data_IF_411892037791
#
_entry.id   IF_411892037791
#
_cell.length_a   1.000
_cell.length_b   1.000
_cell.length_c   1.000
_cell.angle_alpha   90.00
_cell.angle_beta   90.00
_cell.angle_gamma   90.00
#
_symmetry.space_group_name_H-M   'P 1'
#
loop_
_entity.id
_entity.type
_entity.pdbx_description
1 polymer ?
#
# COMPACT_ATOMS: atom_id res chain seq x y z
N UNK A 1 -45.76 -0.83 -16.84
CA UNK A 1 -45.59 -1.33 -18.11
C UNK A 1 -45.53 -0.35 -19.05
N UNK A 2 -44.62 -0.07 -20.10
CA UNK A 2 -43.39 0.15 -20.24
C UNK A 2 -42.89 1.06 -20.52
N UNK A 3 -41.83 1.97 -20.68
CA UNK A 3 -40.11 2.19 -21.39
C UNK A 3 -39.16 3.25 -21.25
N UNK A 4 -38.31 3.86 -20.97
CA UNK A 4 -37.20 3.01 -20.89
C UNK A 4 -36.20 4.21 -21.20
N UNK A 5 -34.72 3.73 -20.49
CA UNK A 5 -33.07 4.36 -20.38
C UNK A 5 -33.35 5.92 -20.82
N UNK A 6 -32.46 6.56 -19.83
CA UNK A 6 -31.45 7.46 -20.16
C UNK A 6 -29.87 6.57 -19.30
N UNK A 7 -29.96 5.92 -19.96
CA UNK A 7 -28.50 5.02 -20.12
C UNK A 7 -27.25 6.32 -19.81
N UNK A 8 -26.99 6.86 -18.88
CA UNK A 8 -25.59 7.19 -18.50
C UNK A 8 -24.43 7.03 -19.29
N UNK A 9 -23.78 6.98 -20.32
CA UNK A 9 -22.99 6.10 -20.92
C UNK A 9 -21.52 6.21 -19.91
N UNK A 10 -20.86 5.21 -19.76
CA UNK A 10 -19.72 4.82 -19.00
C UNK A 10 -18.59 5.13 -19.69
N UNK A 11 -18.28 6.51 -19.15
CA UNK A 11 -16.57 6.79 -19.89
C UNK A 11 -16.19 6.10 -20.20
N UNK A 12 -15.63 5.21 -21.65
CA UNK A 12 -14.83 4.44 -21.92
C UNK A 12 -13.76 4.72 -21.58
N UNK A 13 -12.82 4.06 -20.63
CA UNK A 13 -11.11 4.14 -20.70
C UNK A 13 -10.65 3.87 -22.09
N UNK A 14 -9.77 4.96 -22.40
CA UNK A 14 -8.95 4.45 -23.51
C UNK A 14 -8.14 3.88 -23.72
N UNK A 15 -8.20 2.91 -24.53
CA UNK A 15 -7.75 1.46 -24.55
C UNK A 15 -6.03 1.52 -24.51
N UNK A 16 -4.86 1.46 -23.64
CA UNK A 16 -3.84 1.39 -23.74
C UNK A 16 -3.32 1.77 -24.49
N UNK A 17 -3.02 1.80 -25.97
CA UNK A 17 -2.53 2.37 -26.89
C UNK A 17 -2.82 3.55 -27.58
N UNK A 18 -3.79 4.14 -27.20
CA UNK A 18 -4.44 5.69 -27.57
C UNK A 18 -3.98 6.19 -26.55
N UNK A 19 -3.91 6.04 -25.06
CA UNK A 19 -2.84 6.44 -24.52
C UNK A 19 -1.23 6.53 -24.50
N UNK A 20 -0.63 5.43 -24.66
CA UNK A 20 0.57 5.28 -25.67
C UNK A 20 1.37 6.35 -26.51
N UNK A 21 -0.40 6.93 -27.52
CA UNK A 21 -0.43 7.58 -28.46
C UNK A 21 0.05 9.13 -28.31
N UNK A 22 -0.68 9.86 -27.26
CA UNK A 22 -0.87 10.93 -26.46
C UNK A 22 0.68 10.92 -26.13
N UNK A 23 1.26 10.03 -25.07
CA UNK A 23 2.31 10.47 -23.88
C UNK A 23 3.69 10.67 -25.26
N UNK A 24 3.20 9.97 -26.15
CA UNK A 24 4.26 9.97 -27.26
C UNK A 24 4.83 11.41 -27.55
N UNK A 25 3.38 11.90 -28.25
CA UNK A 25 3.08 12.84 -28.76
C UNK A 25 3.07 14.59 -28.04
N UNK A 26 3.03 14.22 -26.78
CA UNK A 26 3.67 15.12 -25.62
C UNK A 26 4.93 15.30 -25.62
N UNK A 27 5.67 14.20 -25.19
CA UNK A 27 6.86 14.10 -24.96
C UNK A 27 7.90 15.21 -26.32
N UNK A 28 7.08 14.58 -27.67
CA UNK A 28 7.92 15.19 -28.83
C UNK A 28 7.88 16.43 -29.17
N UNK A 29 6.72 16.52 -28.16
CA UNK A 29 6.28 18.40 -28.41
C UNK A 29 7.20 19.14 -27.54
N UNK A 30 7.23 18.74 -26.38
CA UNK A 30 7.82 18.95 -25.11
C UNK A 30 9.40 19.20 -25.54
N UNK A 31 9.84 18.87 -26.57
CA UNK A 31 11.18 18.65 -27.43
C UNK A 31 11.59 19.83 -28.01
N UNK A 32 10.47 20.05 -28.64
CA UNK A 32 10.04 21.60 -29.52
C UNK A 32 11.34 21.79 -30.67
N UNK A 33 10.78 20.67 -31.71
CA UNK A 33 11.90 20.94 -33.32
C UNK A 33 13.19 19.65 -32.86
N UNK A 34 13.50 19.01 -31.48
CA UNK A 34 14.58 18.19 -31.36
C UNK A 34 14.25 16.78 -32.01
N UNK A 35 14.64 15.98 -32.38
CA UNK A 35 14.42 14.78 -33.14
C UNK A 35 14.63 13.70 -31.76
N UNK A 36 14.04 12.82 -31.13
CA UNK A 36 14.53 11.91 -30.58
C UNK A 36 14.68 10.13 -30.86
N UNK A 37 16.05 10.20 -30.51
CA UNK A 37 16.03 8.62 -30.59
C UNK A 37 14.46 7.36 -29.79
N UNK A 38 14.58 6.27 -30.75
CA UNK A 38 13.45 5.86 -29.89
C UNK A 38 13.80 4.97 -28.42
N UNK A 39 14.63 4.66 -28.51
CA UNK A 39 15.55 4.73 -27.14
C UNK A 39 14.85 5.77 -26.02
N UNK A 40 15.51 6.82 -26.69
CA UNK A 40 15.16 8.24 -25.39
C UNK A 40 13.54 8.18 -25.42
N UNK A 41 12.60 8.18 -26.53
CA UNK A 41 11.16 7.99 -26.27
C UNK A 41 10.70 6.61 -25.05
N UNK A 42 11.38 5.67 -25.24
CA UNK A 42 10.62 4.58 -24.58
C UNK A 42 11.09 4.88 -23.30
N UNK A 43 12.01 4.92 -22.78
CA UNK A 43 13.14 5.96 -21.43
C UNK A 43 12.01 6.81 -21.24
N UNK A 44 11.98 7.63 -21.87
CA UNK A 44 10.93 9.19 -21.21
C UNK A 44 9.48 8.49 -21.25
N UNK A 45 8.86 7.79 -21.86
CA UNK A 45 7.26 7.53 -21.87
C UNK A 45 6.61 6.63 -20.98
N UNK A 46 7.94 5.64 -20.83
CA UNK A 46 7.58 4.28 -19.78
C UNK A 46 7.19 3.40 -20.26
N UNK A 47 6.80 3.44 -22.07
CA UNK A 47 6.63 2.88 -22.89
C UNK A 47 7.99 1.58 -23.57
N UNK A 48 7.36 0.07 -23.19
CA UNK A 48 8.63 -0.48 -24.18
C UNK A 48 8.98 -0.38 -25.47
N UNK A 49 10.24 -0.33 -25.79
CA UNK A 49 10.66 -0.68 -27.02
C UNK A 49 9.55 -0.98 -28.39
N UNK A 50 8.96 -2.08 -27.87
CA UNK A 50 8.26 -2.55 -29.06
C UNK A 50 6.97 -1.95 -29.01
N UNK A 51 6.76 -1.43 -28.39
CA UNK A 51 5.30 -0.70 -28.33
C UNK A 51 5.26 0.98 -28.55
N UNK A 52 7.01 1.58 -28.39
CA UNK A 52 7.16 2.73 -28.76
C UNK A 52 7.20 2.62 -30.02
N UNK A 53 7.85 1.46 -30.83
CA UNK A 53 7.99 1.33 -32.14
C UNK A 53 6.80 1.48 -32.79
N UNK A 54 5.68 0.55 -32.59
CA UNK A 54 4.73 0.58 -33.06
C UNK A 54 3.63 1.66 -33.02
N UNK A 55 3.58 2.68 -32.21
CA UNK A 55 2.91 3.64 -32.31
C UNK A 55 3.59 5.13 -33.07
N UNK A 56 5.05 4.78 -32.97
CA UNK A 56 5.91 5.63 -33.65
C UNK A 56 5.53 5.15 -35.29
N UNK A 57 5.65 4.47 -36.00
CA UNK A 57 5.20 3.57 -37.26
C UNK A 57 3.83 4.06 -37.58
N UNK A 58 2.85 4.18 -36.38
CA UNK A 58 1.59 4.01 -36.49
C UNK A 58 1.04 5.97 -37.00
N UNK A 59 1.77 7.20 -35.50
CA UNK A 59 2.11 8.18 -36.20
C UNK A 59 3.00 8.98 -36.98
N UNK A 60 3.41 8.22 -37.31
CA UNK A 60 4.13 8.82 -38.65
C UNK A 60 3.22 8.31 -40.25
N UNK A 61 2.44 7.13 -40.09
CA UNK A 61 1.74 6.94 -41.41
C UNK A 61 0.74 7.86 -41.36
N UNK A 62 -0.12 8.52 -40.00
CA UNK A 62 -0.63 9.64 -39.59
C UNK A 62 -0.41 11.33 -40.14
N UNK A 63 1.28 11.05 -40.57
CA UNK A 63 1.94 12.39 -40.76
C UNK A 63 1.99 13.23 -39.50
N UNK A 64 1.45 12.94 -37.72
CA UNK A 64 1.92 13.27 -36.82
C UNK A 64 3.04 13.93 -36.53
N UNK A 65 3.75 12.74 -36.61
CA UNK A 65 5.63 12.44 -36.71
C UNK A 65 6.32 12.21 -37.78
N UNK A 66 7.52 12.87 -37.51
CA UNK A 66 8.58 12.58 -39.12
C UNK A 66 9.66 11.88 -38.50
N UNK A 67 10.02 10.98 -39.22
CA UNK A 67 11.74 10.82 -39.33
C UNK A 67 12.46 11.47 -39.51
N UNK A 68 13.85 11.15 -38.83
CA UNK A 68 14.66 11.94 -39.76
C UNK A 68 16.02 10.82 -39.27
N UNK A 69 16.60 11.15 -40.84
CA UNK A 69 18.31 10.23 -40.21
C UNK A 69 19.33 11.63 -40.41
N UNK A 70 19.62 11.69 -38.61
CA UNK A 70 21.40 12.55 -38.88
C UNK A 70 22.08 11.92 -39.82
N UNK A 71 22.99 13.27 -40.42
CA UNK A 71 24.10 13.36 -41.05
C UNK A 71 25.20 12.36 -40.56
N UNK A 72 25.73 10.79 -41.36
CA UNK A 72 26.85 10.25 -40.28
C UNK A 72 25.99 9.21 -39.15
N UNK A 73 24.51 9.26 -39.09
CA UNK A 73 23.97 8.39 -38.26
C UNK A 73 22.87 7.28 -38.94
N UNK A 74 23.23 5.93 -38.79
CA UNK A 74 21.97 4.98 -39.48
C UNK A 74 20.84 4.50 -38.50
N UNK A 75 20.82 5.45 -37.44
CA UNK A 75 19.23 4.68 -36.97
C UNK A 75 18.73 6.38 -36.72
N UNK A 76 17.45 5.44 -37.00
CA UNK A 76 16.71 6.79 -37.16
C UNK A 76 16.09 7.71 -35.71
N UNK A 77 15.44 8.75 -35.71
CA UNK A 77 15.26 9.66 -34.73
C UNK A 77 13.68 10.10 -35.31
N UNK A 78 12.79 10.46 -34.46
CA UNK A 78 11.53 11.07 -34.44
C UNK A 78 11.80 12.15 -34.07
N UNK A 79 10.80 13.23 -34.85
CA UNK A 79 10.81 14.69 -34.29
C UNK A 79 8.61 14.47 -34.64
N UNK A 80 7.78 15.76 -34.01
CA UNK A 80 6.38 16.28 -34.27
C UNK A 80 6.28 16.76 -35.13
N UNK A 81 5.56 16.87 -36.29
CA UNK A 81 5.11 17.56 -37.33
C UNK A 81 4.23 19.09 -37.05
N UNK A 82 4.33 19.54 -37.74
CA UNK A 82 3.11 20.96 -37.28
C UNK A 82 2.23 20.62 -37.52
N UNK A 83 1.50 19.12 -38.23
CA UNK A 83 0.33 18.58 -38.13
C UNK A 83 0.06 17.84 -36.71
N UNK A 84 1.31 17.11 -36.33
CA UNK A 84 0.68 16.55 -34.76
C UNK A 84 0.78 17.52 -33.69
N UNK A 85 1.45 18.56 -33.77
CA UNK A 85 0.99 19.56 -33.17
C UNK A 85 -0.17 20.12 -32.90
N UNK A 86 -0.74 20.29 -34.20
CA UNK A 86 -1.91 20.87 -34.64
C UNK A 86 -3.08 20.10 -33.91
N UNK A 87 -2.95 18.35 -34.28
CA UNK A 87 -3.50 17.73 -33.91
C UNK A 87 -4.10 17.67 -31.64
N UNK A 88 -2.30 17.88 -31.25
CA UNK A 88 -2.19 18.08 -29.80
C UNK A 88 -3.59 19.16 -29.17
N UNK A 89 -2.53 20.32 -30.21
CA UNK A 89 -3.99 21.69 -29.96
C UNK A 89 -5.31 21.21 -30.07
N UNK A 90 -6.03 20.85 -30.85
CA UNK A 90 -7.34 20.35 -31.05
C UNK A 90 -7.68 19.30 -30.19
N UNK A 91 -7.14 18.19 -29.68
CA UNK A 91 -6.77 17.84 -28.25
C UNK A 91 -7.04 18.87 -26.98
N UNK A 92 -6.29 19.80 -27.00
CA UNK A 92 -6.01 20.69 -25.89
C UNK A 92 -7.46 21.44 -25.99
N UNK A 93 -7.98 22.00 -26.96
CA UNK A 93 -9.59 22.43 -27.31
C UNK A 93 -10.23 21.92 -26.86
N UNK A 94 -10.65 20.90 -26.41
CA UNK A 94 -11.35 20.32 -25.92
C UNK A 94 -11.57 19.69 -24.44
N UNK A 95 -9.99 20.34 -23.95
CA UNK A 95 -10.15 20.00 -22.45
C UNK A 95 -10.83 20.92 -21.66
N UNK A 96 -12.31 20.25 -21.40
CA UNK A 96 -13.17 20.75 -20.27
C UNK A 96 -11.48 20.15 -19.21
N UNK A 97 -11.34 21.48 -18.38
CA UNK A 97 -10.30 20.74 -17.06
C UNK A 97 -11.02 19.80 -16.50
N UNK A 98 -10.71 18.68 -16.72
CA UNK A 98 -10.74 17.78 -15.97
C UNK A 98 -10.05 18.24 -14.54
N UNK A 99 -10.16 18.79 -13.55
CA UNK A 99 -9.74 19.01 -12.51
C UNK A 99 -10.19 17.41 -12.03
N UNK A 100 -8.72 16.38 -12.17
CA UNK A 100 -9.24 14.84 -11.10
C UNK A 100 -8.88 15.74 -10.12
N UNK A 101 -10.17 15.15 -9.27
CA UNK A 101 -10.33 15.56 -7.84
C UNK A 101 -8.80 14.91 -7.23
N UNK A 102 -8.42 15.64 -6.57
CA UNK A 102 -6.90 15.48 -5.46
C UNK A 102 -7.39 13.93 -4.40
N UNK A 103 -6.67 13.11 -4.37
CA UNK A 103 -7.27 12.41 -3.28
C UNK A 103 -7.88 13.30 -2.31
N UNK A 104 -7.58 14.02 -1.65
CA UNK A 104 -8.01 15.09 -0.85
C UNK A 104 -9.38 15.12 -1.39
N UNK A 105 -9.55 15.42 -2.49
CA UNK A 105 -10.76 16.07 -2.64
C UNK A 105 -12.40 14.76 -3.09
N UNK A 106 -11.08 13.81 -3.20
CA UNK A 106 -12.09 12.82 -3.04
C UNK A 106 -12.28 11.76 -1.71
N UNK A 107 -11.47 12.53 -0.58
CA UNK A 107 -12.09 11.94 0.67
C UNK A 107 -12.96 12.81 1.05
N UNK A 108 -12.87 14.51 0.82
CA UNK A 108 -14.03 15.27 1.51
C UNK A 108 -15.48 14.98 0.62
N UNK A 109 -15.91 14.09 -0.91
CA UNK A 109 -16.38 13.75 -1.62
C UNK A 109 -17.70 13.60 -0.96
N UNK A 110 -18.96 14.49 -1.47
CA UNK A 110 -20.38 13.89 -0.38
C UNK A 110 -20.21 14.19 1.32
N UNK A 111 -19.44 15.19 1.84
CA UNK A 111 -19.78 15.08 3.66
C UNK A 111 -20.73 16.37 3.70
N UNK A 112 -21.41 16.18 4.28
CA UNK A 112 -22.32 16.89 4.49
C UNK A 112 -23.04 16.84 6.34
N UNK A 113 -22.29 17.94 7.16
CA UNK A 113 -22.09 17.69 8.35
C UNK A 113 -23.71 18.12 9.22
N UNK A 114 -24.44 17.46 9.20
CA UNK A 114 -26.28 17.85 9.90
C UNK A 114 -25.89 18.60 11.10
N UNK A 115 -27.35 19.37 11.20
CA UNK A 115 -27.37 20.98 12.38
C UNK A 115 -27.89 20.10 13.83
N UNK A 116 -28.65 18.66 13.29
CA UNK A 116 -29.57 18.57 14.48
C UNK A 116 -28.54 17.44 15.37
N UNK A 117 -28.37 17.31 16.44
CA UNK A 117 -27.53 16.59 17.24
C UNK A 117 -28.31 14.86 16.81
N UNK A 118 -29.56 15.09 16.92
CA UNK A 118 -30.51 13.20 16.80
C UNK A 118 -29.72 12.59 15.59
N UNK A 119 -29.84 14.05 14.65
CA UNK A 119 -29.73 13.31 12.91
C UNK A 119 -28.07 13.26 12.90
N UNK A 120 -27.26 13.61 13.48
CA UNK A 120 -26.03 13.31 13.97
C UNK A 120 -25.47 12.19 14.48
N UNK A 121 -26.52 11.61 16.05
CA UNK A 121 -26.27 10.24 16.50
C UNK A 121 -27.11 9.47 15.18
N UNK A 122 -27.57 9.85 14.45
CA UNK A 122 -28.40 8.68 13.27
C UNK A 122 -27.45 8.27 12.34
N UNK A 123 -26.63 9.45 11.87
CA UNK A 123 -26.14 9.14 10.84
C UNK A 123 -24.44 8.85 11.14
N UNK A 124 -23.89 8.88 12.39
CA UNK A 124 -22.90 8.01 13.17
C UNK A 124 -23.02 6.51 12.70
N UNK A 125 -24.25 5.59 13.49
CA UNK A 125 -24.48 4.76 13.83
C UNK A 125 -25.14 4.43 12.13
N UNK A 126 -25.02 4.94 11.23
CA UNK A 126 -25.05 4.24 10.12
C UNK A 126 -24.07 4.40 9.63
N UNK A 127 -23.38 5.48 9.35
CA UNK A 127 -21.62 4.89 8.77
C UNK A 127 -21.37 3.81 9.22
N UNK A 128 -21.07 3.90 10.80
CA UNK A 128 -20.60 2.48 11.31
C UNK A 128 -20.96 0.95 10.46
N UNK A 129 -22.32 1.04 10.44
CA UNK A 129 -23.33 -0.19 9.95
C UNK A 129 -22.68 -0.31 8.31
N UNK A 130 -22.47 0.67 7.73
CA UNK A 130 -22.13 0.46 6.41
C UNK A 130 -20.51 0.05 6.25
N UNK A 131 -19.66 0.93 6.93
CA UNK A 131 -18.40 0.65 7.16
C UNK A 131 -18.13 -0.91 7.17
N UNK A 132 -18.73 -1.54 8.34
CA UNK A 132 -18.52 -2.93 8.37
C UNK A 132 -19.34 -3.59 7.63
N UNK A 133 -20.48 -3.32 6.79
CA UNK A 133 -20.90 -4.19 5.70
C UNK A 133 -20.04 -4.34 4.52
N UNK A 134 -19.36 -3.23 4.38
CA UNK A 134 -18.26 -2.74 2.93
C UNK A 134 -17.21 -3.63 3.70
N UNK A 135 -16.31 -3.38 4.47
CA UNK A 135 -15.79 -4.21 4.84
C UNK A 135 -15.27 -6.00 5.07
N UNK A 136 -16.65 -6.39 5.63
CA UNK A 136 -17.18 -7.77 5.24
C UNK A 136 -17.69 -8.25 3.68
N UNK A 137 -17.90 -7.67 2.47
CA UNK A 137 -17.71 -7.73 1.62
C UNK A 137 -16.52 -7.87 0.43
N UNK A 138 -15.48 -7.22 0.90
CA UNK A 138 -14.05 -6.63 0.71
C UNK A 138 -13.59 -8.03 0.92
N UNK A 139 -13.33 -8.17 2.67
CA UNK A 139 -13.13 -9.63 2.66
C UNK A 139 -13.69 -11.00 2.16
N UNK A 140 -14.57 -11.03 1.89
CA UNK A 140 -15.04 -12.24 0.85
C UNK A 140 -14.29 -12.07 -0.46
N UNK A 141 -14.37 -11.13 -0.94
CA UNK A 141 -14.01 -10.89 -2.47
C UNK A 141 -12.62 -10.61 -2.50
N UNK A 142 -11.68 -10.41 -1.30
CA UNK A 142 -9.91 -10.27 -1.09
C UNK A 142 -10.04 -11.81 -1.36
N UNK A 143 -10.73 -12.85 -0.33
CA UNK A 143 -10.79 -14.09 -0.04
C UNK A 143 -11.02 -15.19 -1.39
N UNK A 144 -11.87 -14.28 -2.36
CA UNK A 144 -12.16 -15.05 -3.38
C UNK A 144 -10.92 -14.76 -4.53
N UNK A 145 -10.14 -13.39 -4.63
CA UNK A 145 -8.83 -13.10 -5.19
C UNK A 145 -7.80 -13.94 -4.91
N UNK A 146 -7.42 -14.22 -3.19
CA UNK A 146 -6.56 -15.33 -3.13
C UNK A 146 -6.72 -16.49 -3.14
N UNK A 147 -7.64 -17.01 -4.21
CA UNK A 147 -7.84 -18.51 -4.46
C UNK A 147 -7.19 -18.40 -5.65
N UNK A 148 -7.74 -17.47 -6.43
CA UNK A 148 -6.85 -17.08 -8.33
C UNK A 148 -5.57 -16.95 -7.68
N UNK A 149 -5.05 -16.42 -6.59
CA UNK A 149 -3.55 -16.15 -6.72
C UNK A 149 -2.76 -17.16 -6.38
N UNK A 150 -3.50 -18.35 -5.60
CA UNK A 150 -2.82 -19.31 -4.87
C UNK A 150 -3.01 -20.64 -6.21
N UNK A 151 -3.23 -19.99 -7.61
CA UNK A 151 -3.43 -21.15 -9.10
C UNK A 151 -1.62 -20.73 -9.45
N UNK A 152 -1.47 -19.51 -8.60
CA UNK A 152 -0.22 -18.74 -9.30
C UNK A 152 1.03 -19.08 -8.88
N UNK A 153 1.15 -20.20 -8.01
CA UNK A 153 2.21 -20.32 -7.39
C UNK A 153 3.58 -19.79 -7.08
N UNK A 154 2.99 -18.13 -6.88
CA UNK A 154 3.63 -17.18 -6.01
C UNK A 154 3.69 -17.49 -4.70
N UNK A 155 3.90 -17.78 -3.91
CA UNK A 155 3.99 -17.77 -2.12
C UNK A 155 4.44 -16.40 -1.79
N UNK A 156 4.89 -15.26 -2.24
CA UNK A 156 4.43 -14.09 -1.83
C UNK A 156 3.60 -13.34 -2.23
N UNK A 157 2.98 -13.54 -3.07
CA UNK A 157 1.64 -12.92 -3.68
C UNK A 157 0.72 -13.38 -2.51
N UNK A 158 0.68 -15.04 -2.01
CA UNK A 158 -0.34 -15.73 -1.30
C UNK A 158 -0.17 -15.06 0.35
N UNK A 159 1.35 -14.50 0.25
CA UNK A 159 1.29 -14.04 1.97
C UNK A 159 0.88 -13.03 2.34
N UNK A 160 1.19 -11.96 0.62
CA UNK A 160 0.52 -10.48 0.95
C UNK A 160 -0.83 -10.31 0.90
N UNK A 161 -1.61 -11.15 0.19
CA UNK A 161 -3.01 -11.48 0.13
C UNK A 161 -3.67 -11.97 1.25
N UNK A 162 -3.03 -12.97 2.29
CA UNK A 162 -3.60 -13.38 3.21
C UNK A 162 -3.02 -12.02 4.19
N UNK A 163 -1.90 -11.16 4.39
CA UNK A 163 -1.83 -10.58 5.24
C UNK A 163 -3.25 -9.20 5.24
N UNK A 164 -3.06 -8.72 4.11
CA UNK A 164 -4.18 -8.21 3.43
C UNK A 164 -5.79 -8.56 3.94
N UNK A 165 -5.98 -9.53 3.97
CA UNK A 165 -7.28 -10.07 4.39
C UNK A 165 -7.54 -9.80 5.94
N UNK A 166 -6.72 -10.26 6.37
CA UNK A 166 -6.78 -10.17 8.28
C UNK A 166 -6.82 -8.68 8.69
N UNK A 167 -5.88 -8.10 8.37
CA UNK A 167 -6.04 -6.78 8.28
C UNK A 167 -7.57 -6.21 8.53
N UNK A 168 -8.21 -6.06 6.90
CA UNK A 168 -9.32 -5.60 6.86
C UNK A 168 -10.30 -6.66 8.11
N UNK A 169 -9.72 -7.47 8.38
CA UNK A 169 -10.66 -8.62 9.33
C UNK A 169 -10.48 -7.82 10.87
N UNK A 170 -9.50 -7.04 11.11
CA UNK A 170 -8.88 -6.25 12.63
C UNK A 170 -9.78 -4.90 12.14
N UNK A 171 -9.17 -4.32 11.24
CA UNK A 171 -10.24 -2.94 11.38
C UNK A 171 -12.08 -3.28 11.26
N UNK A 172 -12.10 -4.36 10.48
CA UNK A 172 -14.04 -4.47 10.87
C UNK A 172 -14.12 -4.90 12.39
N UNK A 173 -13.31 -5.60 12.78
CA UNK A 173 -13.61 -6.05 14.67
C UNK A 173 -13.42 -4.16 15.84
N UNK A 174 -12.03 -3.61 15.10
CA UNK A 174 -12.35 -2.40 15.79
C UNK A 174 -13.36 -1.62 15.35
N UNK A 175 -14.29 -1.14 14.16
CA UNK A 175 -15.22 -0.18 13.97
C UNK A 175 -16.14 -1.36 14.39
N UNK A 176 -16.62 -2.10 14.80
CA UNK A 176 -17.58 -2.46 15.30
C UNK A 176 -17.61 -2.55 16.96
N UNK A 177 -16.26 -2.44 17.14
CA UNK A 177 -16.29 -1.65 18.71
C UNK A 177 -16.86 -0.30 18.88
N UNK A 178 -17.02 0.24 18.13
CA UNK A 178 -17.46 1.80 18.09
C UNK A 178 -18.36 2.09 18.66
N UNK A 179 -18.87 3.03 19.56
CA UNK A 179 -20.21 3.51 20.18
C UNK A 179 -21.02 4.21 19.19
N UNK A 180 -22.36 3.08 18.96
CA UNK A 180 -23.45 3.35 17.92
C UNK A 180 -23.60 5.42 18.56
N UNK A 181 -23.58 5.45 19.68
CA UNK A 181 -24.10 6.85 20.35
C UNK A 181 -22.62 6.68 21.26
N UNK A 182 -21.73 7.56 20.71
CA UNK A 182 -20.59 8.26 21.37
C UNK A 182 -20.43 9.16 22.34
N UNK A 183 -22.05 10.05 22.51
CA UNK A 183 -22.25 10.60 24.21
C UNK A 183 -22.45 9.18 24.95
N UNK A 184 -23.16 8.58 24.48
CA UNK A 184 -23.54 7.50 25.89
C UNK A 184 -22.27 7.19 26.78
N UNK A 185 -21.34 7.03 26.50
CA UNK A 185 -20.12 6.83 27.64
C UNK A 185 -20.17 7.72 28.72
N UNK A 186 -20.64 8.71 28.14
CA UNK A 186 -20.09 9.74 29.13
C UNK A 186 -21.19 10.12 30.42
N UNK A 187 -22.17 9.55 29.73
CA UNK A 187 -23.74 9.44 30.75
C UNK A 187 -23.39 8.32 31.67
N UNK A 188 -22.87 7.48 31.45
CA UNK A 188 -22.52 6.49 32.39
C UNK A 188 -21.87 6.61 33.57
N UNK A 189 -22.54 6.30 34.77
CA UNK A 189 -21.62 6.61 36.30
C UNK A 189 -21.25 5.60 37.13
N UNK A 190 -20.10 5.54 38.01
CA UNK A 190 -19.44 4.38 39.27
C UNK A 190 -21.02 4.80 40.16
N UNK A 191 -21.49 3.92 40.94
CA UNK A 191 -22.62 3.79 41.99
C UNK A 191 -21.91 4.45 43.14
N UNK A 192 -22.62 5.78 43.31
CA UNK A 192 -22.13 6.75 43.96
C UNK A 192 -21.47 8.42 43.90
N UNK A 193 -21.28 8.21 42.26
CA UNK A 193 -20.63 9.46 41.71
C UNK A 193 -21.85 10.37 41.47
N UNK A 194 -21.96 11.96 41.29
CA UNK A 194 -22.46 12.60 40.88
C UNK A 194 -22.33 12.62 39.02
N UNK A 195 -23.30 12.58 37.78
CA UNK A 195 -23.14 12.51 36.77
C UNK A 195 -22.35 14.40 36.10
N UNK A 196 -21.18 13.95 35.38
CA UNK A 196 -20.46 15.34 35.19
C UNK A 196 -21.50 15.54 33.58
N UNK A 197 -22.53 16.68 33.97
CA UNK A 197 -22.75 17.44 33.14
C UNK A 197 -22.33 18.70 31.72
N UNK A 198 -22.28 18.26 30.69
CA UNK A 198 -21.08 18.79 29.61
C UNK A 198 -22.62 19.65 28.61
N UNK A 199 -21.80 21.02 28.21
CA UNK A 199 -22.55 21.57 27.67
C UNK A 199 -23.24 21.26 26.52
N UNK A 200 -24.38 21.88 25.93
CA UNK A 200 -24.79 21.38 24.58
C UNK A 200 -23.66 21.34 23.33
N UNK A 201 -22.66 22.52 23.66
CA UNK A 201 -22.07 23.18 22.43
C UNK A 201 -20.13 21.70 22.26
N UNK A 202 -20.10 21.02 24.04
CA UNK A 202 -19.31 20.39 24.06
C UNK A 202 -19.58 19.11 23.25
N UNK A 203 -20.92 18.57 23.29
CA UNK A 203 -22.08 17.23 22.92
C UNK A 203 -21.76 17.69 21.54
N UNK A 204 -22.25 18.50 21.33
CA UNK A 204 -22.01 18.70 19.45
C UNK A 204 -20.73 18.81 18.71
N UNK A 205 -19.79 19.39 19.28
CA UNK A 205 -18.67 19.69 18.84
C UNK A 205 -18.06 17.95 18.79
N UNK A 206 -18.13 16.94 19.69
CA UNK A 206 -18.06 15.69 19.80
C UNK A 206 -18.99 14.90 18.37
N UNK A 207 -19.91 15.34 18.60
CA UNK A 207 -20.63 14.16 17.93
C UNK A 207 -20.16 14.71 16.23
N UNK A 208 -19.63 16.07 16.06
CA UNK A 208 -19.55 16.52 14.41
C UNK A 208 -18.37 15.91 13.62
N UNK A 209 -17.37 16.10 14.88
CA UNK A 209 -15.89 15.86 14.55
C UNK A 209 -16.01 14.03 14.38
N UNK A 210 -16.38 12.89 15.46
CA UNK A 210 -16.70 12.00 15.38
C UNK A 210 -17.50 11.42 13.79
N UNK A 211 -18.67 12.49 13.30
CA UNK A 211 -19.06 11.95 12.02
C UNK A 211 -18.29 12.71 10.78
N UNK A 212 -17.43 13.53 11.39
CA UNK A 212 -16.73 14.00 9.78
C UNK A 212 -15.43 13.07 9.80
N UNK A 213 -14.71 11.82 10.44
CA UNK A 213 -14.07 11.31 10.53
C UNK A 213 -14.49 10.13 10.38
N UNK A 214 -15.59 9.38 10.79
CA UNK A 214 -16.42 8.56 10.12
C UNK A 214 -16.75 8.22 9.24
N UNK A 215 -17.34 9.33 8.14
CA UNK A 215 -17.43 10.34 6.80
C UNK A 215 -16.38 9.67 5.74
N UNK A 216 -15.21 10.56 5.86
CA UNK A 216 -13.61 10.67 5.45
C UNK A 216 -13.13 8.74 5.85
N UNK A 217 -13.51 8.03 6.83
CA UNK A 217 -13.21 6.84 6.47
C UNK A 217 -13.99 6.06 5.72
N UNK A 218 -15.03 6.20 5.45
CA UNK A 218 -15.76 5.49 4.50
C UNK A 218 -16.27 6.08 2.84
N UNK A 219 -15.08 7.22 2.93
CA UNK A 219 -14.49 6.99 1.24
C UNK A 219 -13.35 6.85 1.12
N UNK A 220 -12.05 6.58 2.57
CA UNK A 220 -11.16 5.89 2.25
C UNK A 220 -11.19 4.53 2.08
N UNK A 221 -12.61 3.76 2.63
CA UNK A 221 -13.33 2.41 1.63
C UNK A 221 -13.70 2.36 0.62
N UNK A 222 -14.02 3.37 -0.02
CA UNK A 222 -14.77 2.96 -1.02
C UNK A 222 -13.43 3.30 -2.32
N UNK A 223 -12.55 3.86 -1.78
CA UNK A 223 -11.07 3.98 -2.72
C UNK A 223 -10.46 2.28 -2.47
N UNK A 224 -10.18 2.07 -1.71
CA UNK A 224 -9.63 0.91 -0.93
C UNK A 224 -10.91 -0.46 -2.13
N UNK A 225 -11.59 -0.30 -1.82
CA UNK A 225 -12.45 -0.99 -2.87
C UNK A 225 -12.47 -1.23 -4.38
N UNK A 226 -11.94 0.23 -5.28
CA UNK A 226 -11.71 0.14 -6.25
C UNK A 226 -10.21 -0.47 -6.47
N UNK A 227 -9.97 -0.02 -5.30
CA UNK A 227 -8.48 -1.23 -5.68
C UNK A 227 -8.62 -2.77 -5.33
N UNK A 228 -9.22 -3.55 -4.85
CA UNK A 228 -10.04 -4.52 -4.86
C UNK A 228 -10.42 -4.94 -6.06
N UNK A 229 -11.58 -4.19 -6.46
CA UNK A 229 -12.12 -4.60 -7.98
C UNK A 229 -10.72 -4.56 -9.15
N UNK A 230 -10.00 -3.83 -9.26
CA UNK A 230 -8.71 -3.30 -9.93
C UNK A 230 -7.98 -4.52 -9.86
N UNK A 231 -7.88 -5.07 -8.96
CA UNK A 231 -6.66 -6.31 -8.20
C UNK A 231 -7.29 -7.47 -8.86
N UNK A 232 -8.92 -7.71 -8.65
CA UNK A 232 -9.72 -9.00 -9.50
C UNK A 232 -9.64 -8.80 -11.15
N UNK A 233 -9.51 -7.75 -11.81
CA UNK A 233 -9.92 -7.58 -12.93
C UNK A 233 -8.08 -7.68 -13.81
N UNK A 234 -7.10 -7.72 -12.79
CA UNK A 234 -5.49 -7.53 -13.48
C UNK A 234 -5.92 -9.06 -13.06
N UNK A 235 -6.34 -9.92 -12.13
CA UNK A 235 -6.39 -11.44 -12.13
C UNK A 235 -6.52 -11.95 -13.28
N UNK A 236 -8.16 -11.76 -13.43
CA UNK A 236 -8.92 -12.16 -14.46
C UNK A 236 -8.43 -11.79 -15.85
N UNK A 237 -7.31 -10.58 -16.05
CA UNK A 237 -6.82 -10.49 -17.39
C UNK A 237 -5.60 -11.09 -17.40
N UNK A 238 -5.34 -12.12 -16.06
CA UNK A 238 -3.65 -13.08 -16.01
C UNK A 238 -2.47 -11.89 -16.39
N UNK A 239 -2.52 -10.51 -15.90
CA UNK A 239 -1.90 -8.94 -15.61
C UNK A 239 -1.44 -9.64 -14.01
N UNK A 240 -0.41 -10.32 -13.67
CA UNK A 240 0.05 -10.97 -13.23
C UNK A 240 0.55 -9.44 -11.40
N UNK A 241 2.02 -9.21 -12.28
CA UNK A 241 2.51 -8.66 -12.29
C UNK A 241 1.56 -7.16 -11.38
N UNK A 242 1.30 -6.49 -12.47
CA UNK A 242 0.44 -5.53 -12.17
C UNK A 242 -0.81 -5.80 -10.62
N UNK A 243 -1.64 -6.81 -10.67
CA UNK A 243 -1.79 -7.43 -9.81
C UNK A 243 -1.49 -7.34 -8.45
N UNK A 244 0.01 -8.16 -8.59
CA UNK A 244 0.57 -7.77 -7.16
C UNK A 244 1.39 -6.14 -6.71
N UNK A 245 1.32 -5.30 -7.60
CA UNK A 245 1.84 -4.13 -7.99
C UNK A 245 0.34 -3.59 -6.71
N UNK A 246 -0.93 -3.81 -7.36
CA UNK A 246 -2.25 -3.55 -7.07
C UNK A 246 -2.11 -3.75 -5.37
N UNK A 247 -2.09 -4.97 -5.37
CA UNK A 247 -1.57 -5.43 -3.81
C UNK A 247 -0.90 -4.80 -2.71
N UNK A 248 0.19 -4.40 -3.32
CA UNK A 248 0.99 -3.47 -2.90
C UNK A 248 0.19 -2.13 -2.11
N UNK A 249 -0.44 -1.70 -3.27
CA UNK A 249 -1.24 -0.44 -3.23
C UNK A 249 -2.41 -0.38 -1.58
N UNK A 250 -2.75 -1.47 -2.37
CA UNK A 250 -4.23 -1.76 -1.28
C UNK A 250 -3.42 -2.19 -0.33
N UNK A 251 -2.47 -2.29 0.46
CA UNK A 251 -1.89 -2.80 1.42
C UNK A 251 -1.38 -0.94 2.49
N UNK A 252 -1.14 -0.16 1.28
CA UNK A 252 -0.60 1.48 1.71
C UNK A 252 -1.85 1.85 2.13
N UNK A 253 -3.21 1.65 1.56
CA UNK A 253 -4.51 2.27 2.07
C UNK A 253 -4.89 1.84 3.39
N UNK A 254 -4.67 0.52 3.32
CA UNK A 254 -5.44 -0.14 4.41
C UNK A 254 -4.51 0.36 5.95
N UNK A 255 -3.22 0.68 5.74
CA UNK A 255 -2.35 1.69 6.55
C UNK A 255 -3.12 3.12 6.95
N UNK A 256 -3.91 3.34 5.79
CA UNK A 256 -4.24 4.86 6.03
C UNK A 256 -4.95 4.71 7.04
N UNK A 257 -6.45 3.53 6.87
CA UNK A 257 -7.80 3.44 7.22
C UNK A 257 -7.16 3.44 8.53
N UNK A 258 -6.18 2.59 9.27
CA UNK A 258 -5.60 2.11 10.83
C UNK A 258 -5.16 3.63 11.46
N UNK A 259 -4.77 4.22 10.71
CA UNK A 259 -4.38 5.95 11.14
C UNK A 259 -5.63 6.76 11.77
N UNK A 260 -6.96 6.67 10.17
CA UNK A 260 -8.03 7.01 10.82
C UNK A 260 -8.72 6.53 11.92
N UNK A 261 -8.47 4.98 11.93
CA UNK A 261 -9.47 4.60 13.38
C UNK A 261 -8.80 4.67 14.70
N UNK A 262 -7.34 4.67 14.20
CA UNK A 262 -6.79 5.53 15.64
C UNK A 262 -7.18 6.76 16.01
N UNK A 263 -6.87 7.84 15.14
CA UNK A 263 -7.62 9.10 15.30
C UNK A 263 -9.49 9.17 15.99
N UNK A 264 -9.93 8.19 15.48
CA UNK A 264 -11.37 8.44 15.47
C UNK A 264 -11.43 7.60 17.15
N UNK A 265 -10.77 6.69 17.48
CA UNK A 265 -10.93 6.40 19.12
C UNK A 265 -10.08 7.39 19.83
N UNK A 266 -9.51 8.23 19.23
CA UNK A 266 -8.53 9.39 20.29
C UNK A 266 -9.73 10.82 20.28
N UNK A 267 -10.52 10.43 19.82
CA UNK A 267 -11.37 11.74 19.78
C UNK A 267 -12.54 11.03 21.37
N UNK A 268 -12.23 12.43 22.34
CA UNK A 268 -12.70 12.36 23.71
C UNK A 268 -13.81 13.74 23.71
N UNK A 269 -14.38 14.02 24.47
CA UNK A 269 -15.22 15.39 25.21
C UNK A 269 -14.51 16.23 25.33
N UNK A 270 -13.62 15.99 25.91
CA UNK A 270 -12.18 16.83 26.16
C UNK A 270 -10.85 17.30 25.30
N UNK A 271 -10.85 16.37 24.20
CA UNK A 271 -9.61 15.70 23.63
C UNK A 271 -10.17 15.53 22.06
N UNK A 272 -10.18 16.52 21.29
CA UNK A 272 -10.33 17.04 19.76
C UNK A 272 -8.98 16.24 19.23
N UNK A 273 -9.02 15.99 17.68
CA UNK A 273 -7.71 15.90 16.82
C UNK A 273 -8.21 16.83 15.99
N UNK A 274 -8.75 17.39 15.51
CA UNK A 274 -9.39 18.57 15.24
C UNK A 274 -9.43 19.84 15.89
N UNK A 275 -8.16 21.16 15.40
CA UNK A 275 -8.29 22.31 16.16
C UNK A 275 -9.88 22.72 16.43
N UNK A 276 -10.18 23.82 17.19
CA UNK A 276 -11.38 24.31 17.37
C UNK A 276 -11.69 25.39 16.43
N UNK A 277 -10.88 26.29 15.87
CA UNK A 277 -11.43 26.88 14.57
C UNK A 277 -11.53 25.74 13.45
N UNK A 278 -10.85 25.15 13.23
CA UNK A 278 -11.27 23.86 11.94
C UNK A 278 -12.49 23.31 12.39
N UNK A 279 -13.34 22.56 13.59
CA UNK A 279 -14.19 22.42 14.06
C UNK A 279 -15.13 23.28 13.48
N UNK A 280 -15.30 24.34 13.78
CA UNK A 280 -15.71 25.65 13.66
C UNK A 280 -16.39 25.45 12.42
N UNK A 281 -15.18 25.42 11.25
CA UNK A 281 -15.56 25.43 9.98
C UNK A 281 -15.89 24.31 9.17
N UNK A 282 -15.92 22.74 9.76
CA UNK A 282 -16.54 21.68 9.67
C UNK A 282 -17.86 21.79 9.61
N UNK A 283 -18.42 22.50 11.42
CA UNK A 283 -20.16 22.51 11.26
C UNK A 283 -20.73 23.47 10.61
N UNK A 284 -20.08 23.98 9.75
CA UNK A 284 -20.37 24.96 8.72
C UNK A 284 -20.26 24.56 7.92
N UNK A 285 -20.15 23.18 7.32
CA UNK A 285 -20.07 22.38 5.98
C UNK A 285 -18.82 23.32 5.09
N UNK A 286 -18.24 24.19 5.99
CA UNK A 286 -16.98 24.69 5.11
C UNK A 286 -14.96 24.25 5.20
N UNK A 287 -15.46 22.58 4.67
CA UNK A 287 -14.56 21.97 4.69
C UNK A 287 -13.53 22.05 3.61
N UNK A 288 -12.20 22.30 4.20
CA UNK A 288 -10.89 22.46 3.50
C UNK A 288 -9.77 20.87 3.22
N UNK A 289 -8.80 21.12 1.93
CA UNK A 289 -7.54 19.99 2.49
C UNK A 289 -7.37 20.16 3.77
N UNK A 290 -6.51 21.11 3.89
CA UNK A 290 -6.14 21.20 5.33
C UNK A 290 -6.72 20.54 6.66
N UNK A 291 -7.74 20.31 6.54
CA UNK A 291 -8.25 19.90 7.37
C UNK A 291 -8.24 18.23 7.50
N UNK A 292 -8.05 17.83 6.34
CA UNK A 292 -7.88 16.57 6.02
C UNK A 292 -6.71 16.23 6.76
N UNK A 293 -5.64 16.99 5.91
CA UNK A 293 -4.53 16.50 6.56
C UNK A 293 -4.16 16.39 7.63
N UNK A 294 -5.02 17.27 8.83
CA UNK A 294 -4.75 17.08 10.37
C UNK A 294 -5.42 15.58 10.44
N UNK A 295 -6.00 14.97 10.06
CA UNK A 295 -6.40 13.69 10.24
C UNK A 295 -5.80 12.42 9.40
N UNK A 296 -5.45 12.47 8.29
CA UNK A 296 -4.73 11.73 7.25
C UNK A 296 -3.48 11.73 7.48
N UNK A 297 -2.73 12.87 7.22
CA UNK A 297 -1.24 12.89 7.85
C UNK A 297 -0.80 13.47 9.03
N UNK A 298 -0.35 12.52 9.61
CA UNK A 298 0.36 13.13 10.88
C UNK A 298 1.92 12.35 11.03
N UNK A 299 2.60 12.62 9.68
CA UNK A 299 4.00 12.76 9.95
C UNK A 299 4.52 13.24 11.39
N UNK A 300 4.85 11.76 11.77
CA UNK A 300 5.64 11.91 13.49
C UNK A 300 7.13 12.96 12.46
N UNK A 301 7.30 14.06 13.35
CA UNK A 301 8.78 14.66 13.46
C UNK A 301 9.61 13.48 13.37
N UNK A 302 10.96 13.60 12.46
CA UNK A 302 11.94 12.35 12.37
C UNK A 302 12.35 11.95 13.60
N UNK A 303 12.93 13.14 14.74
CA UNK A 303 13.60 12.55 15.84
C UNK A 303 12.44 11.49 16.45
N UNK A 304 10.93 12.07 16.56
CA UNK A 304 10.47 11.15 17.48
C UNK A 304 10.14 9.91 16.75
N UNK A 305 10.35 9.56 15.35
CA UNK A 305 10.12 8.70 14.50
C UNK A 305 11.10 7.84 14.82
N UNK A 306 11.79 8.30 14.92
CA UNK A 306 13.56 7.29 15.57
C UNK A 306 13.32 7.08 16.75
N UNK A 307 13.11 7.96 17.45
CA UNK A 307 12.47 7.28 19.00
C UNK A 307 11.47 5.70 19.28
N UNK A 308 10.69 5.91 18.53
CA UNK A 308 9.41 5.40 18.33
C UNK A 308 9.73 4.72 17.61
N UNK A 309 10.42 4.34 16.46
CA UNK A 309 11.28 3.05 16.02
C UNK A 309 12.10 2.31 17.07
N UNK A 310 13.38 3.40 17.91
CA UNK A 310 13.77 2.33 18.56
C UNK A 310 12.98 1.75 19.82
N UNK A 311 11.85 2.30 19.97
CA UNK A 311 10.95 1.54 21.25
C UNK A 311 10.15 0.46 20.98
N UNK A 312 10.23 0.35 19.65
CA UNK A 312 9.70 -0.76 18.79
C UNK A 312 10.46 -1.81 18.66
N UNK A 313 11.59 -1.54 18.42
CA UNK A 313 12.53 -2.76 18.46
C UNK A 313 13.45 -2.92 19.51
N UNK A 314 13.65 -2.14 21.00
CA UNK A 314 13.76 -2.57 22.15
C UNK A 314 12.49 -3.54 22.67
N UNK A 315 11.32 -3.10 22.29
CA UNK A 315 9.77 -4.13 22.59
C UNK A 315 10.39 -4.92 22.20
N UNK A 316 10.92 -5.45 20.64
CA UNK A 316 10.91 -6.58 20.39
C UNK A 316 11.83 -7.33 21.03
N UNK A 317 12.67 -6.70 21.48
CA UNK A 317 14.10 -7.67 21.76
C UNK A 317 13.63 -7.95 22.93
N UNK A 318 12.95 -7.50 23.79
CA UNK A 318 12.68 -7.77 25.30
C UNK A 318 11.67 -8.95 25.02
N UNK A 319 10.63 -8.72 23.55
CA UNK A 319 9.45 -10.39 23.61
C UNK A 319 10.68 -11.44 23.41
N UNK A 320 11.08 -11.29 22.40
CA UNK A 320 12.14 -12.42 21.91
C UNK A 320 12.86 -13.25 23.15
N UNK A 321 13.46 -12.19 23.80
CA UNK A 321 13.89 -12.76 25.14
C UNK A 321 13.03 -13.54 26.49
N UNK A 322 11.88 -13.07 26.26
CA UNK A 322 10.90 -14.02 26.98
C UNK A 322 10.02 -14.99 26.30
N UNK A 323 10.65 -15.11 25.30
CA UNK A 323 9.89 -16.44 24.37
C UNK A 323 8.47 -16.44 23.91
N UNK A 324 7.98 -14.88 23.60
CA UNK A 324 7.21 -14.56 23.33
C UNK A 324 7.53 -14.52 21.70
N UNK A 325 6.44 -15.05 20.81
CA UNK A 325 6.80 -15.38 19.24
C UNK A 325 5.48 -14.52 18.81
N UNK A 326 5.08 -13.18 18.89
CA UNK A 326 4.10 -12.91 18.48
C UNK A 326 3.41 -10.93 18.65
N UNK A 327 3.58 -10.36 17.77
CA UNK A 327 3.31 -8.81 18.04
C UNK A 327 1.60 -9.47 18.15
N UNK A 328 1.05 -8.19 18.88
CA UNK A 328 -0.78 -8.22 19.07
C UNK A 328 -1.25 -7.91 17.35
N UNK A 329 -1.90 -8.77 17.30
CA UNK A 329 -2.90 -8.58 16.13
C UNK A 329 -2.33 -8.93 14.42
N UNK A 330 -0.63 -9.43 14.89
CA UNK A 330 -0.10 -10.06 13.51
C UNK A 330 0.32 -11.66 13.66
N UNK A 331 -0.09 -12.30 12.55
CA UNK A 331 0.66 -13.14 11.92
C UNK A 331 2.29 -13.86 12.03
N UNK A 332 2.84 -12.77 12.08
CA UNK A 332 4.40 -13.06 12.01
C UNK A 332 4.76 -13.74 13.04
N UNK A 333 5.71 -14.48 13.39
CA UNK A 333 6.46 -15.37 14.35
C UNK A 333 7.07 -14.62 13.81
N UNK A 334 7.68 -14.07 15.37
CA UNK A 334 9.24 -13.03 15.66
C UNK A 334 10.50 -14.54 16.17
N UNK A 335 11.28 -14.13 15.47
CA UNK A 335 12.43 -15.10 14.74
C UNK A 335 13.70 -14.26 15.41
N UNK A 336 14.71 -15.22 15.22
CA UNK A 336 15.89 -14.16 15.74
C UNK A 336 16.76 -13.46 14.97
N UNK A 337 16.24 -13.73 13.32
CA UNK A 337 16.34 -13.19 11.97
C UNK A 337 15.86 -12.71 11.59
N UNK A 338 15.68 -11.25 10.98
CA UNK A 338 14.38 -11.23 9.87
C UNK A 338 14.90 -10.49 9.02
N UNK A 339 14.46 -10.75 7.64
CA UNK A 339 15.00 -9.55 6.36
C UNK A 339 14.76 -8.69 6.40
N UNK A 340 15.73 -7.47 5.83
CA UNK A 340 15.17 -5.73 6.41
C UNK A 340 13.82 -5.66 5.63
N UNK A 341 13.59 -6.03 4.34
CA UNK A 341 12.48 -5.08 3.78
C UNK A 341 11.12 -5.59 4.65
N UNK A 342 11.23 -7.11 5.01
CA UNK A 342 10.43 -7.68 5.65
C UNK A 342 9.95 -7.39 6.89
N UNK A 343 10.94 -6.57 7.79
CA UNK A 343 11.20 -5.86 9.10
C UNK A 343 10.17 -4.39 8.93
N UNK A 344 10.84 -3.68 7.73
CA UNK A 344 10.69 -2.31 7.56
C UNK A 344 8.90 -2.56 7.36
N UNK A 345 8.43 -3.23 6.44
CA UNK A 345 7.09 -3.66 6.06
C UNK A 345 6.54 -3.61 7.11
N UNK A 346 7.07 -4.59 8.73
CA UNK A 346 6.14 -4.70 9.74
C UNK A 346 6.29 -3.44 10.32
N UNK A 347 7.18 -2.71 10.38
CA UNK A 347 7.61 -1.48 10.88
C UNK A 347 6.21 -0.06 10.97
N UNK A 348 6.19 -0.24 9.30
CA UNK A 348 5.20 0.01 8.81
C UNK A 348 3.68 0.16 9.13
N UNK A 349 3.85 -1.17 9.37
CA UNK A 349 2.08 -1.78 9.48
C UNK A 349 1.89 -1.58 10.87
N UNK A 350 2.56 -1.78 12.06
CA UNK A 350 2.43 -1.74 13.39
C UNK A 350 1.92 0.18 13.40
N UNK A 351 2.95 0.80 12.78
CA UNK A 351 2.55 1.96 13.31
C UNK A 351 2.59 3.06 11.65
N UNK A 352 1.52 2.96 10.83
CA UNK A 352 1.40 3.52 9.91
C UNK A 352 1.60 5.31 9.80
N UNK A 353 2.12 6.17 10.89
CA UNK A 353 2.21 7.20 11.01
C UNK A 353 4.07 7.91 10.65
N UNK A 354 4.81 6.59 10.78
CA UNK A 354 5.89 6.55 10.17
C UNK A 354 6.23 7.04 8.49
N UNK A 355 6.96 7.92 8.15
CA UNK A 355 7.50 8.79 6.74
C UNK A 355 8.59 7.82 6.75
N UNK A 356 9.02 6.84 7.09
CA UNK A 356 10.69 6.49 6.85
C UNK A 356 11.26 5.68 5.52
N UNK A 357 12.08 5.98 4.91
CA UNK A 357 12.69 5.16 4.14
C UNK A 357 13.60 3.61 4.85
N UNK A 358 13.30 2.64 3.53
CA UNK A 358 14.27 1.28 4.25
C UNK A 358 15.73 1.53 4.77
N UNK A 359 15.86 2.85 3.69
CA UNK A 359 17.71 3.66 4.65
C UNK A 359 17.64 4.17 5.60
N UNK A 360 16.30 4.97 6.40
CA UNK A 360 16.74 5.28 7.71
C UNK A 360 16.23 4.41 8.83
N UNK A 361 15.85 3.45 8.17
CA UNK A 361 15.58 1.94 9.18
C UNK A 361 16.69 1.74 9.67
N UNK A 362 17.56 1.17 8.19
CA UNK A 362 18.72 0.50 7.81
C UNK A 362 19.71 1.69 9.22
N UNK A 363 19.54 3.12 9.02
CA UNK A 363 20.49 3.76 9.97
C UNK A 363 20.13 3.57 11.52
N UNK A 364 18.72 4.00 12.06
CA UNK A 364 18.45 3.38 13.23
C UNK A 364 18.97 1.86 13.87
N UNK A 365 18.75 1.08 13.07
CA UNK A 365 19.43 0.05 13.28
C UNK A 365 20.42 -0.03 13.96
N UNK A 366 21.12 0.29 12.81
CA UNK A 366 22.74 0.24 12.51
C UNK A 366 23.26 1.59 14.33
N UNK A 367 22.56 2.38 14.30
CA UNK A 367 22.88 3.45 15.79
C UNK A 367 22.73 2.79 16.77
N UNK A 368 21.52 1.34 17.27
CA UNK A 368 21.03 1.02 18.32
C UNK A 368 22.47 -0.52 18.17
N UNK A 369 23.31 -0.64 16.95
CA UNK A 369 23.89 -1.75 16.83
C UNK A 369 25.21 -1.28 18.06
N UNK A 370 25.68 -0.07 17.55
CA UNK A 370 26.71 1.04 18.04
C UNK A 370 26.57 0.76 19.61
N UNK A 371 25.03 1.48 19.64
CA UNK A 371 24.99 1.22 21.38
C UNK A 371 24.82 -0.12 21.95
N UNK A 372 24.81 -1.03 21.44
CA UNK A 372 25.01 -2.65 21.56
C UNK A 372 23.59 -2.99 22.37
N UNK A 373 22.24 -3.04 21.99
CA UNK A 373 20.98 -3.19 21.75
C UNK A 373 20.88 -4.33 21.38
N UNK A 374 21.82 -4.75 19.83
CA UNK A 374 21.28 -5.77 18.99
C UNK A 374 22.61 -5.90 18.48
N UNK A 375 23.07 -7.09 17.41
CA UNK A 375 23.75 -7.58 16.56
C UNK A 375 23.77 -6.19 15.93
N UNK A 376 23.24 -6.08 15.30
CA UNK A 376 22.64 -5.05 14.11
C UNK A 376 22.69 -5.67 12.54
N UNK A 377 22.99 -5.59 11.74
CA UNK A 377 22.65 -5.81 10.05
C UNK A 377 23.84 -6.38 9.08
N UNK A 378 23.33 -8.11 9.08
CA UNK A 378 24.10 -8.94 8.36
C UNK A 378 23.57 -8.93 6.72
N UNK A 379 25.02 -8.71 6.67
CA UNK A 379 24.80 -8.62 4.46
C UNK A 379 25.19 -9.84 4.06
N UNK A 380 24.55 -10.65 3.38
CA UNK A 380 24.43 -11.67 2.77
C UNK A 380 24.89 -11.44 1.05
N UNK A 381 25.92 -11.16 0.79
CA UNK A 381 25.87 -11.00 -1.00
C UNK A 381 26.27 -12.01 -1.77
N UNK A 382 25.54 -12.11 -3.04
CA UNK A 382 25.95 -13.33 -3.77
C UNK A 382 26.44 -12.48 -5.30
N UNK A 383 25.82 -11.16 -5.50
CA UNK A 383 26.48 -10.57 -6.10
C UNK A 383 25.79 -8.96 -6.03
N UNK A 384 26.05 -7.98 -7.08
CA UNK A 384 25.47 -6.86 -6.89
C UNK A 384 23.86 -6.46 -6.97
N UNK A 385 23.00 -7.36 -7.31
CA UNK A 385 21.60 -7.52 -8.12
C UNK A 385 21.07 -8.45 -6.78
N UNK A 386 21.92 -9.67 -6.55
CA UNK A 386 21.13 -11.04 -5.45
C UNK A 386 22.22 -10.61 -3.97
N UNK A 387 21.51 -9.75 -2.78
CA UNK A 387 22.02 -9.69 -1.93
C UNK A 387 20.64 -10.22 -0.75
N UNK A 388 21.26 -10.35 0.33
CA UNK A 388 19.92 -10.00 1.62
C UNK A 388 20.79 -9.30 2.73
N UNK A 389 19.60 -8.48 3.29
CA UNK A 389 20.13 -7.97 4.45
C UNK A 389 19.09 -8.40 5.79
N UNK A 390 20.00 -9.10 6.66
CA UNK A 390 19.09 -9.26 8.03
C UNK A 390 19.39 -9.03 8.73
N UNK A 391 18.35 -8.26 10.01
CA UNK A 391 18.42 -7.81 10.89
C UNK A 391 18.37 -8.85 11.74
N UNK A 392 19.55 -8.77 12.75
CA UNK A 392 20.03 -9.76 13.60
C UNK A 392 19.34 -9.04 15.30
N UNK A 393 18.84 -9.77 15.97
CA UNK A 393 18.20 -9.56 17.25
C UNK A 393 19.00 -10.18 18.27
N UNK A 394 19.75 -11.76 17.99
CA UNK A 394 20.57 -12.47 18.49
C UNK A 394 21.86 -12.57 17.30
N UNK A 395 23.49 -12.89 18.22
CA UNK A 395 24.07 -12.65 17.12
C UNK A 395 24.59 -14.25 16.43
N UNK A 396 24.50 -14.26 15.68
CA UNK A 396 24.81 -15.56 15.09
C UNK A 396 25.44 -15.80 13.44
N UNK A 397 26.57 -16.88 13.60
CA UNK A 397 27.32 -17.17 12.67
C UNK A 397 26.44 -18.13 11.31
N UNK A 398 26.81 -17.72 10.36
CA UNK A 398 25.80 -18.49 8.98
C UNK A 398 27.06 -19.66 8.83
N UNK A 399 26.64 -21.25 8.84
CA UNK A 399 27.73 -21.38 7.70
C UNK A 399 27.89 -21.77 6.60
N UNK A 400 28.70 -21.79 6.03
CA UNK A 400 29.13 -22.25 4.91
C UNK A 400 28.41 -23.07 4.26
N UNK A 401 27.61 -24.14 4.85
CA UNK A 401 26.40 -24.52 4.04
C UNK A 401 25.53 -23.62 4.12
N UNK A 402 24.94 -22.66 5.10
CA UNK A 402 23.59 -22.39 4.97
C UNK A 402 23.46 -21.14 4.48
N UNK A 403 25.50 -20.64 4.07
CA UNK A 403 25.24 -19.20 2.83
C UNK A 403 25.29 -20.08 1.65
N UNK A 404 25.61 -21.20 0.83
CA UNK A 404 25.69 -21.62 -0.10
C UNK A 404 24.43 -22.04 -0.67
N UNK A 405 23.28 -22.59 0.49
CA UNK A 405 21.81 -22.65 -0.10
C UNK A 405 21.17 -21.01 0.33
N UNK A 406 21.48 -20.41 0.73
CA UNK A 406 20.71 -19.00 1.28
C UNK A 406 21.18 -18.06 -0.07
N UNK A 407 22.55 -18.45 -0.63
CA UNK A 407 22.82 -17.87 -2.16
C UNK A 407 21.61 -18.47 -3.10
N UNK A 408 21.52 -19.82 -2.93
CA UNK A 408 20.64 -20.55 -4.28
C UNK A 408 19.59 -19.78 -3.97
N UNK A 409 18.68 -20.00 -2.60
CA UNK A 409 17.34 -19.44 -2.60
C UNK A 409 16.78 -17.70 -3.30
N UNK A 410 18.24 -16.91 -2.94
CA UNK A 410 18.07 -15.62 -3.20
C UNK A 410 18.02 -15.52 -5.04
N UNK A 411 18.60 -16.61 -6.01
CA UNK A 411 18.73 -16.48 -7.12
C UNK A 411 16.95 -17.41 -8.15
N UNK A 412 16.52 -17.99 -6.70
CA UNK A 412 15.34 -18.71 -6.85
C UNK A 412 13.83 -18.15 -7.02
N UNK A 413 14.33 -17.53 -6.21
CA UNK A 413 12.99 -16.29 -5.36
C UNK A 413 12.52 -17.15 -4.78
N UNK A 414 11.73 -18.15 -5.04
CA UNK A 414 11.25 -18.92 -4.39
C UNK A 414 11.12 -20.83 -5.21
N UNK A 415 11.33 -21.59 -4.33
CA UNK A 415 11.56 -22.91 -4.64
C UNK A 415 10.98 -24.21 -3.69
N UNK A 416 11.05 -25.10 -4.72
CA UNK A 416 11.14 -26.65 -3.62
C UNK A 416 12.25 -27.10 -3.47
N UNK A 417 12.36 -28.00 -2.32
CA UNK A 417 13.20 -29.31 -1.64
C UNK A 417 14.13 -29.75 -2.93
N UNK A 418 13.02 -30.27 -4.40
CA UNK A 418 13.75 -30.46 -5.22
C UNK A 418 14.65 -29.73 -6.38
N UNK A 419 13.94 -28.67 -6.76
CA UNK A 419 14.89 -27.29 -6.48
C UNK A 419 16.23 -27.74 -6.00
N UNK A 420 16.33 -27.01 -4.90
CA UNK A 420 17.45 -26.99 -3.77
C UNK A 420 18.18 -28.06 -3.75
N UNK A 421 17.71 -29.35 -3.19
CA UNK A 421 18.84 -30.71 -3.87
C UNK A 421 19.36 -30.53 -5.21
N UNK A 422 18.55 -30.36 -6.31
CA UNK A 422 19.50 -30.22 -7.70
C UNK A 422 20.55 -29.06 -7.44
N UNK A 423 20.11 -27.90 -6.96
CA UNK A 423 21.16 -26.96 -7.33
C UNK A 423 22.32 -27.37 -6.39
N UNK A 424 22.04 -27.93 -5.43
CA UNK A 424 23.13 -28.16 -3.70
C UNK A 424 23.96 -29.40 -4.64
N UNK A 425 23.61 -30.36 -5.11
CA UNK A 425 23.60 -31.64 -5.37
C UNK A 425 24.02 -32.54 -3.87
N UNK A 426 23.06 -32.15 -2.85
CA UNK A 426 23.05 -32.07 -1.25
C UNK A 426 22.09 -33.57 -1.55
N UNK A 427 22.12 -34.59 -0.37
CA UNK A 427 21.22 -35.53 0.20
C UNK A 427 20.16 -34.77 0.82
N UNK A 428 19.11 -35.56 0.46
CA UNK A 428 17.70 -34.70 0.97
C UNK A 428 17.96 -34.63 2.25
N UNK A 429 18.40 -35.25 3.20
CA UNK A 429 18.08 -35.26 4.33
C UNK A 429 18.99 -34.03 4.97
N UNK A 430 19.85 -33.60 4.28
CA UNK A 430 21.57 -32.71 4.13
C UNK A 430 20.28 -31.04 4.05
N UNK A 431 19.49 -31.24 3.23
CA UNK A 431 18.85 -29.94 2.78
C UNK A 431 17.23 -29.98 3.56
N UNK A 432 16.67 -30.99 3.81
CA UNK A 432 15.66 -30.40 4.65
C UNK A 432 16.13 -29.91 6.28
N UNK A 433 17.18 -30.89 6.27
CA UNK A 433 18.11 -29.98 8.01
C UNK A 433 18.26 -29.07 7.85
N UNK A 434 19.24 -28.47 6.99
CA UNK A 434 19.30 -26.52 6.67
C UNK A 434 18.03 -26.00 6.37
N UNK A 435 17.36 -26.70 5.76
CA UNK A 435 15.70 -25.36 5.06
C UNK A 435 15.05 -25.55 6.54
N UNK A 436 15.14 -26.21 7.12
CA UNK A 436 14.50 -26.20 8.74
C UNK A 436 15.07 -25.12 9.45
N UNK A 437 16.40 -25.24 9.60
CA UNK A 437 17.26 -24.65 10.49
C UNK A 437 17.06 -22.99 10.07
N UNK A 438 16.78 -22.72 8.98
CA UNK A 438 16.57 -21.37 7.87
C UNK A 438 15.56 -21.02 8.19
N UNK A 439 14.23 -21.51 7.79
CA UNK A 439 12.96 -21.30 8.04
C UNK A 439 12.65 -21.20 10.09
N UNK A 440 13.38 -21.62 10.80
CA UNK A 440 13.01 -22.13 12.10
C UNK A 440 13.72 -20.07 12.66
N UNK A 441 14.69 -19.61 12.04
CA UNK A 441 15.89 -18.73 12.27
C UNK A 441 15.10 -17.25 11.66
N UNK A 442 13.76 -17.58 10.61
CA UNK A 442 13.50 -16.17 10.06
C UNK A 442 14.11 -15.85 8.70
N UNK A 443 15.11 -16.79 7.89
CA UNK A 443 16.11 -15.68 7.03
C UNK A 443 14.85 -16.52 5.83
N UNK A 444 14.38 -17.47 6.01
CA UNK A 444 13.36 -18.04 5.14
C UNK A 444 11.83 -18.24 5.16
N UNK A 445 11.04 -18.20 4.65
CA UNK A 445 9.27 -18.59 5.07
C UNK A 445 8.72 -19.49 4.16
N UNK A 446 8.33 -20.67 4.79
CA UNK A 446 8.43 -21.78 4.08
C UNK A 446 6.33 -21.85 4.22
N UNK A 447 5.40 -21.65 3.01
CA UNK A 447 4.37 -22.07 2.66
C UNK A 447 3.99 -23.76 2.21
N UNK A 448 3.05 -23.70 2.41
CA UNK A 448 2.60 -25.47 2.05
C UNK A 448 1.16 -25.22 1.67
N UNK A 449 1.05 -25.29 0.32
CA UNK A 449 -0.38 -25.34 -0.17
C UNK A 449 -0.21 -26.56 -0.98
N UNK A 450 -1.87 -27.13 -0.62
CA UNK A 450 -2.29 -28.32 -1.54
C UNK A 450 -2.37 -28.66 -2.91
N UNK A 451 -1.80 -27.41 -3.71
CA UNK A 451 -2.04 -27.15 -5.33
C UNK A 451 -0.24 -27.50 -5.88
N UNK A 452 0.75 -26.48 -4.82
CA UNK A 452 1.75 -26.62 -5.31
C UNK A 452 2.93 -27.21 -3.99
N UNK A 453 2.36 -28.17 -2.98
CA UNK A 453 2.92 -28.53 -2.05
C UNK A 453 4.20 -27.81 -0.93
N UNK A 454 5.02 -28.56 -0.73
CA UNK A 454 5.95 -27.16 0.37
C UNK A 454 7.05 -26.34 -0.53
N UNK A 455 6.78 -25.07 -0.25
CA UNK A 455 7.57 -23.89 -1.17
C UNK A 455 8.08 -23.31 0.01
N UNK A 456 9.64 -22.87 -0.61
CA UNK A 456 10.37 -21.98 0.61
C UNK A 456 10.87 -20.67 -0.02
N UNK A 457 10.88 -19.58 0.45
CA UNK A 457 11.22 -18.19 -0.49
C UNK A 457 11.87 -17.34 0.67
N UNK A 458 12.55 -16.14 0.15
CA UNK A 458 13.15 -14.99 0.87
C UNK A 458 12.01 -13.70 0.50
N UNK A 459 11.73 -13.11 1.72
CA UNK A 459 11.32 -11.66 1.01
C UNK A 459 12.49 -10.52 1.24
N UNK A 460 12.79 -10.31 0.05
CA UNK A 460 13.80 -9.15 -0.45
C UNK A 460 12.88 -8.15 -1.29
N UNK A 461 13.67 -6.86 -1.48
CA UNK A 461 13.29 -5.86 -1.69
C UNK A 461 13.28 -5.56 -3.41
N UNK A 462 14.30 -7.16 -3.41
CA UNK A 462 14.50 -7.28 -5.35
C UNK A 462 13.39 -7.62 -6.24
N UNK A 463 12.44 -8.68 -5.52
CA UNK A 463 11.13 -9.93 -5.96
C UNK A 463 10.19 -8.50 -6.57
N UNK A 464 10.06 -8.86 -7.88
CA UNK A 464 9.01 -8.12 -8.31
C UNK A 464 8.23 -9.63 -9.50
#
# INVERSE_FOLDING_TARGET
MPNQNEKTNPVRELPKSLLGIETILFFLNEKNRESSSIRNISEHTGLSMRVTKNILLQLESFNQIERVVEKNNILPKWRITKFGKKVLKEAEGTKKKIEFPSRENGLLSNILIPDKIETLKTKIKENIENNISKLKSMQNDLSKTLGAVLNLNSPIFEDLMSAIINRIKSIRNQITNFPSDPYAVYQLKKKGEKQKKYSKEEIENLLIEIYFVDSVLNNELNYMNNYNIILSQCLENEEISKGYSTAKDLREEIRIIFNLIRKRESIKINSHVISPENLKLVSKNRITQEIINTITESPIDEKEQAKGIKDIIISLIAKLNTGEKHFEGSNVDLTENIPLYAFYQLILDENPNFNITIKQLEEIINSLAEEGYLPGIKVIQEDEDHYLKLVQFKVRDITKNELKLISSALKFQSFTLADMVGATGWSTNQVVKILNHLTEFGILKHSKNHLHGDRWYIVSENII
#
